data_IF_592848212557
#
_entry.id   IF_592848212557
#
_cell.length_a   1.000
_cell.length_b   1.000
_cell.length_c   1.000
_cell.angle_alpha   90.00
_cell.angle_beta   90.00
_cell.angle_gamma   90.00
#
_symmetry.space_group_name_H-M   'P 1'
#
loop_
_entity.id
_entity.type
_entity.pdbx_description
1 polymer ?
#
# COMPACT_ATOMS: atom_id res chain seq x y z
N UNK A 1 5.48 -9.34 -0.87
CA UNK A 1 6.81 -9.81 -1.14
C UNK A 1 7.73 -8.72 -1.21
N UNK A 2 7.74 -7.57 -2.37
CA UNK A 2 8.77 -6.86 -2.81
C UNK A 2 9.17 -6.30 -1.66
N UNK A 3 8.53 -5.13 -1.33
CA UNK A 3 8.41 -4.38 0.39
C UNK A 3 9.35 -5.61 1.62
N UNK A 4 8.68 -6.71 1.40
CA UNK A 4 9.55 -7.25 2.18
C UNK A 4 10.59 -7.98 2.29
N UNK A 5 11.02 -8.39 0.95
CA UNK A 5 12.03 -8.83 0.62
C UNK A 5 13.04 -8.00 -0.01
N UNK A 6 12.78 -6.35 -0.13
CA UNK A 6 13.97 -5.45 -0.87
C UNK A 6 14.29 -4.16 -0.03
N UNK A 7 13.19 -3.98 0.96
CA UNK A 7 12.99 -3.13 1.67
C UNK A 7 14.09 -2.68 2.79
N UNK A 8 15.30 -1.89 2.87
CA UNK A 8 16.36 -2.02 4.08
C UNK A 8 15.81 -0.97 5.47
N UNK A 9 15.22 -1.88 5.55
CA UNK A 9 13.77 -0.88 7.14
C UNK A 9 15.29 -1.21 8.31
N UNK A 10 14.96 0.13 9.44
CA UNK A 10 15.73 0.04 10.28
C UNK A 10 14.99 -1.09 11.28
N UNK A 11 15.28 -1.26 12.37
CA UNK A 11 13.83 -1.86 13.33
C UNK A 11 13.16 -0.99 14.05
N UNK A 12 11.60 -1.12 14.07
CA UNK A 12 10.27 -0.40 13.71
C UNK A 12 9.94 0.17 13.07
N UNK A 13 10.91 0.05 11.71
CA UNK A 13 10.55 1.08 10.64
C UNK A 13 9.14 0.36 9.87
N UNK A 14 9.45 -1.10 9.25
CA UNK A 14 8.41 -1.57 8.56
C UNK A 14 7.64 -2.97 9.59
N UNK A 15 6.93 -2.75 9.08
CA UNK A 15 5.63 -3.28 9.78
C UNK A 15 4.66 -4.20 8.34
N UNK A 16 4.21 -4.98 9.07
CA UNK A 16 3.14 -5.83 7.46
C UNK A 16 2.33 -7.03 8.57
N UNK A 17 1.62 -7.42 7.63
CA UNK A 17 0.32 -8.81 8.28
C UNK A 17 0.95 -9.67 8.40
N UNK A 18 1.85 -9.88 8.83
CA UNK A 18 2.90 -11.37 9.61
C UNK A 18 1.53 -12.07 10.46
N UNK A 19 1.92 -13.29 10.76
CA UNK A 19 1.00 -14.34 10.87
C UNK A 19 -0.24 -14.84 9.88
N UNK A 20 -1.15 -14.27 9.96
CA UNK A 20 -2.52 -14.51 9.28
C UNK A 20 -2.36 -13.88 7.70
N UNK A 21 -1.56 -12.87 7.47
CA UNK A 21 -1.04 -12.16 6.06
C UNK A 21 -2.57 -11.64 5.70
N UNK A 22 -3.53 -10.94 6.55
CA UNK A 22 -4.55 -10.36 6.41
C UNK A 22 -4.31 -9.27 5.32
N UNK A 23 -5.56 -9.55 4.01
CA UNK A 23 -5.71 -8.52 3.16
C UNK A 23 -6.18 -7.62 3.90
N UNK A 24 -5.88 -6.02 3.29
CA UNK A 24 -6.31 -4.66 4.21
C UNK A 24 -5.51 -4.26 5.44
N UNK A 25 -4.75 -5.11 5.97
CA UNK A 25 -3.21 -4.41 7.09
C UNK A 25 -3.26 -2.82 7.21
N UNK A 26 -2.83 -3.10 5.37
CA UNK A 26 -1.43 -1.99 5.05
C UNK A 26 -1.88 -0.54 5.89
N UNK A 27 -3.39 -0.12 4.94
CA UNK A 27 -3.68 1.37 5.49
C UNK A 27 -4.10 1.42 7.23
N UNK A 28 -5.21 0.70 7.45
CA UNK A 28 -5.43 1.08 8.90
C UNK A 28 -4.21 1.04 10.14
N UNK A 29 -3.27 -0.06 10.03
CA UNK A 29 -2.15 -0.03 10.48
C UNK A 29 -1.14 1.45 10.30
N UNK A 30 -1.39 1.87 9.27
CA UNK A 30 -0.57 3.45 8.86
C UNK A 30 -0.96 3.93 9.71
N UNK A 31 -2.35 4.71 9.45
CA UNK A 31 -3.41 5.19 10.29
C UNK A 31 -3.21 4.83 11.79
N UNK A 32 -3.32 4.26 12.44
CA UNK A 32 -2.58 3.82 14.06
C UNK A 32 -1.31 4.22 14.18
N UNK A 33 -0.11 3.64 13.19
CA UNK A 33 1.26 4.07 13.02
C UNK A 33 1.67 5.63 13.26
N UNK A 34 0.49 6.44 12.32
CA UNK A 34 0.53 8.08 12.27
C UNK A 34 0.09 8.99 13.66
N UNK A 35 -0.94 8.47 13.92
CA UNK A 35 -1.70 8.83 15.29
C UNK A 35 -0.55 8.08 16.73
N UNK A 36 0.04 6.60 16.79
CA UNK A 36 1.17 6.86 17.57
C UNK A 36 2.36 7.45 18.13
N UNK A 37 2.78 8.03 16.53
CA UNK A 37 3.90 8.76 16.69
C UNK A 37 3.82 10.02 16.98
N UNK A 38 2.76 10.53 16.38
CA UNK A 38 2.16 12.20 17.01
C UNK A 38 2.16 11.83 18.20
N UNK A 39 1.44 11.08 18.70
CA UNK A 39 0.89 10.92 20.41
C UNK A 39 2.08 10.87 21.21
N UNK A 40 3.11 10.34 21.09
CA UNK A 40 4.40 9.97 21.65
C UNK A 40 5.24 10.80 21.28
N UNK A 41 4.84 12.01 20.53
CA UNK A 41 6.09 13.11 20.37
C UNK A 41 7.66 12.76 19.58
N UNK A 42 7.86 11.09 19.61
CA UNK A 42 9.06 10.53 18.98
C UNK A 42 9.76 11.09 18.40
N UNK A 43 8.66 11.84 17.08
CA UNK A 43 9.46 12.65 15.63
C UNK A 43 9.46 14.03 15.72
N UNK A 44 9.33 14.22 16.53
CA UNK A 44 8.95 15.94 16.31
C UNK A 44 8.43 16.69 15.31
N UNK A 45 7.38 16.10 15.61
CA UNK A 45 5.86 16.30 14.26
C UNK A 45 6.67 16.11 13.23
N UNK A 46 7.31 15.05 12.35
CA UNK A 46 8.15 15.08 11.07
C UNK A 46 7.91 13.88 10.78
N UNK A 47 7.31 12.81 11.45
CA UNK A 47 7.28 11.66 10.79
C UNK A 47 6.20 11.49 9.91
N UNK A 48 6.42 10.65 8.79
CA UNK A 48 5.78 10.34 7.48
C UNK A 48 5.58 8.98 7.42
N UNK A 49 4.02 8.57 7.60
CA UNK A 49 4.16 7.46 7.37
C UNK A 49 3.88 6.90 5.94
N UNK A 50 4.21 5.83 5.15
CA UNK A 50 3.45 5.22 4.04
C UNK A 50 2.94 3.92 4.51
N UNK A 51 2.00 3.72 3.92
CA UNK A 51 1.04 2.12 3.54
C UNK A 51 1.08 1.91 2.25
N UNK A 52 1.45 1.12 1.80
CA UNK A 52 1.49 -0.37 0.64
C UNK A 52 0.90 -0.91 0.76
N UNK A 53 -0.12 -0.96 -0.56
CA UNK A 53 -1.03 -1.91 -0.54
C UNK A 53 -0.82 -2.08 -2.34
N UNK A 54 -1.21 -4.31 -2.67
CA UNK A 54 -1.67 -4.06 -3.93
C UNK A 54 -3.27 -3.64 -4.01
N UNK A 55 -3.75 -3.64 -5.41
CA UNK A 55 -5.30 -3.04 -5.65
C UNK A 55 -6.46 -3.99 -4.58
N UNK A 56 -5.63 -4.69 -4.56
CA UNK A 56 -7.03 -6.16 -3.99
C UNK A 56 -6.56 -5.89 -2.29
N UNK A 57 -5.32 -5.87 -2.05
CA UNK A 57 -5.88 -5.88 -0.66
C UNK A 57 -6.33 -4.27 -0.40
N UNK A 58 -5.85 -3.05 -0.63
CA UNK A 58 -6.61 -2.05 -1.12
C UNK A 58 -8.42 -2.01 -0.86
N UNK A 59 -9.04 -2.95 -1.44
CA UNK A 59 -10.20 -2.78 -1.42
C UNK A 59 -11.14 -3.63 -0.03
N UNK A 60 -9.86 -4.01 1.36
CA UNK A 60 -10.30 -4.29 1.85
C UNK A 60 -10.43 -3.37 2.98
N UNK A 61 -10.16 -2.05 2.70
CA UNK A 61 -9.92 -0.59 3.96
C UNK A 61 -9.98 0.53 3.08
N UNK A 62 -10.18 0.24 1.99
CA UNK A 62 -10.91 1.56 1.02
C UNK A 62 -11.40 2.43 2.26
N UNK A 63 -12.49 2.24 2.92
CA UNK A 63 -13.41 3.21 3.85
C UNK A 63 -12.73 3.76 4.70
N UNK A 64 -11.64 3.25 5.24
CA UNK A 64 -10.71 3.95 5.75
C UNK A 64 -10.24 5.22 5.88
N UNK A 65 -10.48 5.47 4.12
CA UNK A 65 -10.21 6.89 3.57
C UNK A 65 -10.97 8.24 4.46
N UNK A 66 -11.61 7.29 4.82
CA UNK A 66 -12.86 8.45 5.65
C UNK A 66 -12.23 8.84 7.02
N UNK A 67 -12.37 8.00 7.89
CA UNK A 67 -11.17 7.93 8.68
C UNK A 67 -9.96 9.09 9.01
N UNK A 68 -9.10 8.81 7.80
CA UNK A 68 -7.67 9.50 7.58
C UNK A 68 -8.03 11.07 6.89
N UNK A 69 -9.33 10.99 6.38
CA UNK A 69 -9.70 12.38 6.19
C UNK A 69 -10.38 13.25 7.53
N UNK A 70 -11.40 12.51 8.28
CA UNK A 70 -12.14 12.97 9.24
C UNK A 70 -11.13 13.41 10.03
N UNK A 71 -9.84 13.13 10.66
CA UNK A 71 -9.40 13.32 11.57
C UNK A 71 -7.40 14.39 10.74
N UNK A 72 -7.70 14.33 9.18
CA UNK A 72 -6.27 14.96 8.81
C UNK A 72 -5.00 14.14 9.17
N UNK A 73 -5.01 12.78 9.36
CA UNK A 73 -4.28 12.35 9.15
C UNK A 73 -3.08 11.90 8.53
N UNK A 74 -1.73 12.59 8.70
CA UNK A 74 -0.82 12.55 7.25
C UNK A 74 -0.03 10.88 6.88
N UNK A 75 -1.28 10.67 6.50
CA UNK A 75 -0.49 9.20 5.89
C UNK A 75 -0.61 8.98 4.02
N UNK A 76 0.33 8.87 3.43
CA UNK A 76 0.89 8.49 2.28
C UNK A 76 0.28 7.04 1.73
N UNK A 77 -0.41 6.75 1.10
CA UNK A 77 -1.12 5.80 0.18
C UNK A 77 -0.32 5.72 -0.67
N UNK A 78 0.18 4.22 -0.90
CA UNK A 78 0.86 3.50 -2.01
C UNK A 78 -0.24 2.31 -2.69
N UNK A 79 -0.96 2.84 -3.67
CA UNK A 79 -1.56 1.47 -4.41
C UNK A 79 -0.80 1.14 -5.46
N UNK A 80 -0.49 0.06 -5.35
CA UNK A 80 0.48 -0.63 -6.88
C UNK A 80 -1.01 -1.45 -7.67
N UNK A 81 -1.51 -1.03 -8.12
CA UNK A 81 -2.67 -1.84 -9.03
C UNK A 81 -1.73 -2.62 -10.47
N UNK A 82 -2.01 -4.09 -10.18
CA UNK A 82 -1.14 -5.24 -11.05
C UNK A 82 -2.56 -5.58 -11.46
N UNK A 83 -3.84 -5.60 -11.34
CA UNK A 83 -5.04 -6.28 -11.75
C UNK A 83 -5.66 -7.18 -11.46
N UNK A 84 -5.13 -7.61 -9.78
CA UNK A 84 -5.68 -8.55 -8.92
C UNK A 84 -4.88 -9.15 -8.19
N UNK A 85 -5.37 -10.29 -7.78
CA UNK A 85 -4.60 -10.76 -6.67
C UNK A 85 -3.13 -11.78 -7.65
N UNK A 86 -1.99 -10.72 -8.16
CA UNK A 86 -1.29 -11.12 -9.10
C UNK A 86 -0.35 -12.32 -8.18
N UNK A 87 -0.21 -12.62 -6.94
CA UNK A 87 0.56 -13.17 -6.38
C UNK A 87 0.17 -14.67 -6.59
N UNK A 88 -1.37 -14.67 -6.36
CA UNK A 88 -1.88 -16.23 -6.21
C UNK A 88 -1.77 -16.28 -7.77
N UNK A 89 -2.27 -15.61 -8.58
CA UNK A 89 -2.28 -15.97 -10.22
C UNK A 89 -0.98 -16.69 -10.71
N UNK A 90 0.06 -15.91 -9.88
CA UNK A 90 1.68 -16.87 -10.74
C UNK A 90 1.88 -18.38 -9.56
N UNK A 91 1.12 -17.90 -8.80
CA UNK A 91 0.98 -19.81 -7.70
C UNK A 91 0.14 -20.34 -8.35
N UNK A 92 -0.91 -20.24 -8.71
CA UNK A 92 -2.01 -21.14 -9.27
C UNK A 92 -1.68 -21.37 -10.63
N UNK A 93 -0.87 -20.75 -11.55
CA UNK A 93 -0.43 -21.05 -12.81
C UNK A 93 1.09 -22.16 -12.44
N UNK A 94 1.52 -21.51 -11.99
CA UNK A 94 2.71 -22.77 -11.56
C UNK A 94 2.46 -23.70 -10.75
N UNK A 95 1.45 -23.78 -9.89
CA UNK A 95 0.87 -25.78 -9.77
C UNK A 95 0.08 -26.19 -10.48
N UNK A 96 -0.97 -25.42 -11.44
CA UNK A 96 -2.03 -25.80 -11.84
C UNK A 96 -2.22 -25.81 -13.43
N UNK A 97 -0.62 -24.86 -13.98
CA UNK A 97 -0.91 -24.65 -15.39
C UNK A 97 -1.76 -23.18 -15.59
N UNK A 98 -3.24 -23.22 -14.96
CA UNK A 98 -3.64 -22.18 -14.96
C UNK A 98 -4.59 -21.20 -13.76
N UNK A 99 -4.65 -19.91 -14.04
CA UNK A 99 -5.35 -19.68 -12.67
C UNK A 99 -7.12 -18.91 -12.92
N UNK A 100 -7.25 -19.13 -11.72
CA UNK A 100 -8.63 -19.04 -11.56
C UNK A 100 -9.28 -18.12 -10.40
N UNK A 101 -10.13 -16.95 -10.70
CA UNK A 101 -11.08 -15.80 -9.88
C UNK A 101 -10.05 -15.16 -9.53
N UNK A 102 -9.02 -14.41 -9.64
CA UNK A 102 -7.58 -13.82 -9.75
C UNK A 102 -7.30 -12.60 -10.72
N UNK A 103 -8.58 -12.13 -11.23
CA UNK A 103 -8.66 -10.92 -11.41
C UNK A 103 -10.20 -10.41 -10.97
N UNK A 104 -9.57 -9.03 -10.62
CA UNK A 104 -10.60 -7.96 -10.51
C UNK A 104 -10.79 -7.17 -10.71
N UNK A 105 -11.98 -6.60 -10.65
CA UNK A 105 -13.16 -5.55 -11.33
C UNK A 105 -12.67 -4.50 -10.84
N UNK A 106 -11.75 -3.59 -10.73
CA UNK A 106 -10.92 -2.67 -10.10
C UNK A 106 -11.65 -1.27 -10.35
N UNK A 107 -12.09 -0.47 -9.01
CA UNK A 107 -12.23 0.86 -9.10
C UNK A 107 -11.24 1.81 -9.76
N UNK A 108 -11.59 2.65 -10.05
CA UNK A 108 -11.00 3.97 -10.41
C UNK A 108 -10.32 4.71 -8.87
N UNK A 109 -9.29 4.15 -8.91
CA UNK A 109 -8.49 4.53 -7.00
C UNK A 109 -8.20 6.08 -7.16
N UNK A 110 -8.09 6.68 -7.90
CA UNK A 110 -8.18 7.98 -8.09
C UNK A 110 -9.37 8.88 -7.72
N UNK A 111 -10.44 8.43 -8.35
CA UNK A 111 -12.02 8.87 -8.17
C UNK A 111 -12.42 8.61 -6.72
N UNK A 112 -12.24 7.47 -6.42
CA UNK A 112 -12.56 7.18 -5.00
C UNK A 112 -11.92 7.73 -4.28
N UNK A 113 -10.74 8.17 -4.02
CA UNK A 113 -9.89 8.42 -2.66
C UNK A 113 -10.76 10.25 -2.86
N UNK A 114 -10.74 10.42 -3.94
CA UNK A 114 -11.47 12.17 -4.25
C UNK A 114 -12.38 12.05 -4.04
N UNK A 115 -13.41 11.17 -4.15
CA UNK A 115 -14.83 11.14 -3.18
C UNK A 115 -14.90 10.80 -1.87
N UNK A 116 -14.05 10.33 -1.53
CA UNK A 116 -13.47 10.27 0.25
C UNK A 116 -12.92 12.29 0.36
N UNK A 117 -12.90 12.85 -0.42
CA UNK A 117 -12.26 13.96 -0.01
C UNK A 117 -10.91 13.62 0.14
N UNK A 118 -10.10 12.95 -0.38
CA UNK A 118 -8.36 12.82 -0.22
C UNK A 118 -8.11 12.81 -1.38
N UNK A 119 -6.79 13.91 -1.65
CA UNK A 119 -5.95 14.06 -2.79
C UNK A 119 -5.63 12.60 -3.31
N UNK A 120 -5.56 12.62 -4.45
CA UNK A 120 -4.92 11.29 -5.06
C UNK A 120 -4.22 11.95 -6.77
N UNK A 121 -3.60 11.24 -7.36
CA UNK A 121 -2.35 11.15 -8.18
C UNK A 121 -2.44 9.35 -8.84
N UNK A 122 -2.57 9.45 -9.86
CA UNK A 122 -1.88 8.42 -10.33
C UNK A 122 -0.34 8.74 -11.53
N UNK A 123 0.35 7.85 -11.47
CA UNK A 123 1.68 8.07 -11.96
C UNK A 123 2.33 7.01 -12.22
N UNK A 124 3.35 7.24 -13.59
CA UNK A 124 3.98 6.02 -14.14
C UNK A 124 5.22 5.25 -13.32
N UNK A 125 5.88 4.13 -13.18
CA UNK A 125 6.65 3.96 -12.21
C UNK A 125 7.75 4.78 -11.64
N UNK A 126 8.04 5.33 -12.87
CA UNK A 126 9.50 6.34 -12.49
C UNK A 126 9.07 7.17 -12.32
N UNK A 127 7.78 7.65 -11.67
CA UNK A 127 7.57 8.97 -11.24
C UNK A 127 7.14 8.26 -10.10
N UNK A 128 7.14 7.38 -9.27
CA UNK A 128 6.66 6.96 -7.49
C UNK A 128 7.63 7.74 -7.09
N UNK A 129 8.71 8.02 -7.09
CA UNK A 129 9.73 8.79 -6.00
C UNK A 129 9.17 10.18 -5.75
N UNK A 130 8.96 10.94 -6.52
CA UNK A 130 8.73 12.03 -6.66
C UNK A 130 7.22 12.32 -6.06
N UNK A 131 6.00 11.88 -6.54
CA UNK A 131 4.91 11.69 -5.73
C UNK A 131 4.78 11.21 -4.78
N UNK A 132 5.58 10.39 -4.05
CA UNK A 132 5.88 10.14 -2.23
C UNK A 132 6.33 11.03 -1.94
N UNK A 133 7.73 12.27 -2.58
CA UNK A 133 7.52 13.30 -1.84
C UNK A 133 6.89 13.98 -1.79
N UNK A 134 6.01 14.69 -2.67
CA UNK A 134 4.98 15.45 -2.73
C UNK A 134 4.16 15.00 -2.06
N UNK A 135 3.91 13.80 -1.51
CA UNK A 135 2.91 13.19 -0.35
C UNK A 135 2.92 13.58 1.14
N UNK A 136 4.11 13.26 1.40
CA UNK A 136 5.27 12.99 2.29
C UNK A 136 4.71 14.80 2.99
N UNK A 137 5.30 15.82 1.71
CA UNK A 137 5.01 16.99 1.79
C UNK A 137 3.44 17.39 2.11
N UNK A 138 2.63 17.04 1.96
CA UNK A 138 1.32 17.32 2.13
C UNK A 138 0.78 17.46 3.40
N UNK A 139 -0.31 18.16 3.90
CA UNK A 139 -0.92 18.09 4.61
C UNK A 139 -2.14 17.57 5.05
N UNK A 140 -1.81 16.41 5.73
CA UNK A 140 -2.84 15.27 5.87
C UNK A 140 -2.96 14.06 4.26
N UNK A 141 -3.87 13.24 4.62
CA UNK A 141 -4.05 11.89 4.25
C UNK A 141 -3.74 12.42 2.26
N UNK A 142 -3.13 11.40 1.79
CA UNK A 142 -3.25 11.21 -0.33
C UNK A 142 -2.86 9.78 -0.63
N UNK A 143 -3.37 10.13 -1.74
CA UNK A 143 -2.99 8.14 -2.40
C UNK A 143 -2.06 8.36 -3.65
N UNK A 144 -1.32 7.55 -4.06
CA UNK A 144 -0.13 7.28 -4.76
C UNK A 144 -0.94 6.64 -5.65
N UNK A 145 -1.11 5.99 -6.86
CA UNK A 145 -1.57 5.07 -7.52
C UNK A 145 -0.44 4.99 -8.76
N UNK A 146 0.14 4.05 -9.11
CA UNK A 146 0.91 3.37 -9.91
C UNK A 146 0.24 2.12 -10.30
N UNK A 147 -0.07 2.01 -11.59
CA UNK A 147 -0.06 0.92 -12.33
C UNK A 147 0.79 -0.04 -12.96
N UNK A 148 0.81 -1.42 -12.56
CA UNK A 148 2.27 -1.55 -13.04
C UNK A 148 2.45 -3.29 -12.89
N UNK A 149 2.14 -4.33 -13.91
CA UNK A 149 2.52 -5.70 -13.84
C UNK A 149 4.22 -6.32 -12.57
N UNK A 150 3.87 -6.23 -11.50
CA UNK A 150 4.71 -7.06 -10.63
C UNK A 150 4.71 -8.32 -10.91
N UNK A 151 6.08 -8.63 -11.72
CA UNK A 151 5.94 -10.35 -11.54
C UNK A 151 6.78 -10.87 -9.66
N UNK A 152 6.57 -11.76 -9.59
CA UNK A 152 6.54 -12.37 -8.06
C UNK A 152 8.45 -12.50 -8.20
N UNK A 153 8.98 -11.58 -7.72
CA UNK A 153 11.03 -11.66 -7.11
C UNK A 153 10.45 -13.16 -6.36
N UNK A 154 10.84 -14.18 -6.68
CA UNK A 154 10.97 -15.70 -6.08
C UNK A 154 11.80 -14.70 -4.80
N UNK A 155 11.40 -15.07 -4.05
CA UNK A 155 12.99 -14.83 -2.79
C UNK A 155 13.34 -16.11 -3.25
N UNK A 156 14.53 -15.95 -4.27
CA UNK A 156 15.54 -16.99 -4.31
C UNK A 156 15.60 -17.99 -3.66
N UNK A 157 15.15 -18.95 -3.42
CA UNK A 157 16.22 -19.98 -3.82
C UNK A 157 16.77 -19.80 -2.08
N UNK A 158 16.17 -20.25 -1.10
CA UNK A 158 15.73 -21.45 -0.83
C UNK A 158 16.39 -22.48 -1.61
N UNK A 159 17.01 -22.36 -2.44
CA UNK A 159 17.70 -23.70 -2.94
C UNK A 159 17.67 -24.91 -1.40
N UNK A 160 17.23 -25.44 -1.81
CA UNK A 160 17.17 -26.95 -1.19
C UNK A 160 18.13 -27.42 -1.32
#
# INVERSE_FOLDING_TARGET
YWGWSCWDAREGQFHSAQGAGGLGFGFPAAIGGAVGLETTGKTGGSARVLAVSGDGSAMYSISELATAKQHNIPVTWLIVDDGGYGILREYMVGAFGKATATELARPDFVKLAEAFGVPAVRVAPEDVRDALKAGFAADGPNVVVVETLLKMFGPTHLAT
#
